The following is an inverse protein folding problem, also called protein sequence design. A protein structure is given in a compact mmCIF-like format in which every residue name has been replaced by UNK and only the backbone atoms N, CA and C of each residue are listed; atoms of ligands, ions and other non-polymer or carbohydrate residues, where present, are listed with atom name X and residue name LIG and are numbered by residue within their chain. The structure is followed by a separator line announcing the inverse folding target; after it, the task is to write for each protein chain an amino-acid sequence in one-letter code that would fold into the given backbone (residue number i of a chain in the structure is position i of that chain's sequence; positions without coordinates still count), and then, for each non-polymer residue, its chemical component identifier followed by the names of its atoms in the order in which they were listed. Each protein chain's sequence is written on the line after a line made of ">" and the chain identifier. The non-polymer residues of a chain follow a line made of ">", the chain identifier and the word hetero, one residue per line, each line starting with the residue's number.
data_IF_751625803512
#
_entry.id   IF_751625803512
#
_cell.length_a   1.000
_cell.length_b   1.000
_cell.length_c   1.000
_cell.angle_alpha   90.00
_cell.angle_beta   90.00
_cell.angle_gamma   90.00
#
_symmetry.space_group_name_H-M   'P 1'
#
loop_
_entity.id
_entity.type
_entity.pdbx_description
1 polymer ?
#
# COMPACT_ATOMS: atom_id res chain seq x y z
N UNK A 1 -2.19 -3.59 -6.64
CA UNK A 1 -3.04 -2.77 -6.38
C UNK A 1 -2.66 -1.54 -6.59
N UNK A 2 -2.89 -0.30 -6.52
CA UNK A 2 -2.78 1.16 -6.31
C UNK A 2 -2.35 2.08 -5.08
N UNK A 3 -1.55 2.62 -4.78
CA UNK A 3 -1.62 2.78 -3.19
C UNK A 3 -2.75 3.76 -2.94
N UNK A 4 -3.14 4.18 -3.92
CA UNK A 4 -4.55 5.51 -3.52
C UNK A 4 -5.69 4.75 -3.07
N UNK A 5 -5.89 3.19 -3.71
CA UNK A 5 -7.05 2.58 -4.09
C UNK A 5 -6.89 2.14 -2.38
N UNK A 6 -5.42 1.25 -2.03
CA UNK A 6 -6.10 1.08 -0.42
C UNK A 6 -5.91 1.84 0.41
N UNK A 7 -5.29 3.32 0.46
CA UNK A 7 -5.86 4.67 1.39
C UNK A 7 -7.07 4.52 1.26
N UNK A 8 -8.04 4.76 0.15
CA UNK A 8 -9.59 5.53 0.31
C UNK A 8 -10.38 3.90 0.98
N UNK A 9 -9.93 2.75 0.54
CA UNK A 9 -10.48 1.28 0.82
C UNK A 9 -10.48 1.61 2.76
N UNK A 10 -8.75 1.75 2.90
CA UNK A 10 -8.95 1.41 4.45
C UNK A 10 -9.71 2.61 5.29
N UNK A 11 -9.85 3.68 4.64
CA UNK A 11 -10.54 4.95 5.01
C UNK A 11 -11.85 4.79 5.38
N UNK A 12 -12.58 4.22 3.93
CA UNK A 12 -14.07 3.62 4.05
C UNK A 12 -14.02 3.11 5.35
N UNK A 13 -13.48 1.79 4.87
CA UNK A 13 -14.01 0.63 6.47
C UNK A 13 -13.87 0.77 7.50
N UNK A 14 -12.77 1.81 8.07
CA UNK A 14 -12.70 2.40 9.72
C UNK A 14 -14.00 3.74 9.52
N UNK A 15 -14.50 4.03 8.36
CA UNK A 15 -15.72 5.54 8.72
C UNK A 15 -17.07 4.27 8.61
N UNK A 16 -16.65 3.23 8.72
CA UNK A 16 -18.22 2.23 8.86
C UNK A 16 -18.10 1.64 9.73
N UNK A 17 -17.07 1.64 10.59
CA UNK A 17 -16.61 0.89 11.47
C UNK A 17 -16.42 -0.76 11.57
N UNK A 18 -15.76 -0.64 10.78
CA UNK A 18 -15.13 -2.32 9.91
C UNK A 18 -13.19 -2.27 10.33
N UNK A 19 -13.57 -1.71 11.21
CA UNK A 19 -11.91 -1.56 11.71
C UNK A 19 -10.80 -2.72 11.61
N UNK A 20 -11.50 -3.97 11.82
CA UNK A 20 -10.58 -5.14 11.41
C UNK A 20 -10.03 -5.32 9.96
N UNK A 21 -11.37 -5.50 9.10
CA UNK A 21 -10.68 -4.81 7.94
C UNK A 21 -9.83 -3.98 7.17
N UNK A 22 -10.20 -2.57 7.94
CA UNK A 22 -9.25 -1.62 7.84
C UNK A 22 -8.04 -1.91 8.13
N UNK A 23 -7.86 -2.21 9.16
CA UNK A 23 -6.17 -2.67 9.09
C UNK A 23 -5.55 -3.95 8.65
N UNK A 24 -6.42 -4.84 8.11
CA UNK A 24 -5.93 -5.65 7.05
C UNK A 24 -5.44 -4.80 5.97
N UNK A 25 -6.37 -4.01 5.48
CA UNK A 25 -6.04 -3.54 4.45
C UNK A 25 -4.57 -3.26 4.49
N UNK A 26 -4.33 -1.99 5.57
CA UNK A 26 -3.58 -1.40 6.01
C UNK A 26 -2.05 -2.24 6.16
N UNK A 27 -2.18 -2.96 6.91
CA UNK A 27 -1.02 -3.95 7.31
C UNK A 27 -0.89 -4.57 5.73
N UNK A 28 -1.48 -5.09 4.81
CA UNK A 28 -1.08 -5.84 3.56
C UNK A 28 -0.13 -4.83 2.81
N UNK A 29 -1.01 -3.45 2.85
CA UNK A 29 -0.30 -2.50 1.70
C UNK A 29 1.47 -2.14 2.20
N UNK A 30 1.39 -1.83 3.55
CA UNK A 30 2.47 -1.57 4.12
C UNK A 30 3.33 -2.68 3.53
N UNK A 31 3.13 -4.03 4.26
CA UNK A 31 4.05 -4.77 3.98
C UNK A 31 4.53 -5.00 2.38
N UNK A 32 3.51 -4.86 1.74
CA UNK A 32 4.25 -5.32 -0.01
C UNK A 32 4.91 -3.71 -0.34
N UNK A 33 4.87 -2.79 0.28
CA UNK A 33 5.80 -1.54 -0.02
C UNK A 33 7.02 -1.82 0.95
N UNK A 34 7.21 -2.50 1.97
CA UNK A 34 8.36 -2.35 2.57
C UNK A 34 9.47 -3.82 2.34
N UNK A 35 8.31 -5.12 1.38
CA UNK A 35 9.53 -6.17 1.28
C UNK A 35 9.73 -5.41 -0.31
N UNK A 36 9.28 -5.21 -0.80
CA UNK A 36 9.65 -4.35 -2.39
C UNK A 36 10.15 -3.66 -2.22
N UNK A 37 10.44 -2.42 -0.99
CA UNK A 37 11.61 -1.34 -0.93
C UNK A 37 12.59 -1.96 -0.69
N UNK A 38 12.58 -3.18 0.32
CA UNK A 38 13.77 -4.09 0.84
C UNK A 38 14.59 -4.60 -0.68
N UNK A 39 13.65 -5.35 -1.44
CA UNK A 39 14.17 -5.49 -2.92
C UNK A 39 14.76 -4.96 -3.32
N UNK A 40 14.13 -3.93 -3.96
CA UNK A 40 14.40 -3.45 -5.30
C UNK A 40 15.35 -1.76 -5.23
N UNK A 41 15.08 -1.36 -3.43
CA UNK A 41 15.99 -0.09 -3.38
C UNK A 41 14.99 1.51 -3.91
N UNK A 42 13.70 0.97 -3.80
CA UNK A 42 13.18 2.26 -4.54
C UNK A 42 11.32 2.02 -4.36
N UNK A 43 10.61 2.88 -4.52
CA UNK A 43 9.22 2.85 -4.14
C UNK A 43 8.68 2.78 -5.77
N UNK A 44 7.13 1.99 -6.19
CA UNK A 44 6.82 2.21 -7.39
C UNK A 44 5.53 2.85 -7.75
N UNK A 45 5.29 2.89 -8.62
CA UNK A 45 3.69 3.66 -8.77
C UNK A 45 2.64 2.52 -8.54
N UNK A 46 2.50 1.14 -8.81
CA UNK A 46 1.89 0.37 -8.31
C UNK A 46 2.13 -1.22 -8.50
N UNK A 47 1.46 -2.04 -7.39
CA UNK A 47 2.08 -3.33 -6.51
C UNK A 47 0.83 -4.29 -7.51
N UNK A 48 2.14 -5.90 -7.56
CA UNK A 48 0.89 -6.92 -8.11
C UNK A 48 0.61 -7.33 -6.07
N UNK A 49 -0.68 -7.53 -6.17
CA UNK A 49 -1.30 -7.22 -4.66
C UNK A 49 -1.87 -8.91 -4.49
N UNK A 50 -1.28 -9.74 -5.82
CA UNK A 50 -1.63 -11.03 -5.42
C UNK A 50 -0.02 -11.58 -4.91
N UNK A 51 0.72 -11.25 -6.21
CA UNK A 51 2.38 -11.84 -6.11
C UNK A 51 2.87 -11.22 -4.80
N UNK A 52 2.48 -9.68 -4.49
CA UNK A 52 3.30 -8.79 -3.69
C UNK A 52 4.88 -8.51 -3.88
N UNK A 53 4.30 -7.97 -5.20
CA UNK A 53 6.04 -7.45 -5.99
C UNK A 53 5.39 -6.78 -6.89
N UNK A 54 6.62 -6.09 -8.11
CA UNK A 54 6.43 -5.38 -9.01
C UNK A 54 5.89 -5.69 -10.69
N UNK A 55 5.96 -6.84 -10.59
CA UNK A 55 5.42 -7.65 -11.67
C UNK A 55 3.97 -7.37 -11.95
N UNK A 56 3.06 -6.45 -12.64
CA UNK A 56 1.96 -6.00 -12.79
C UNK A 56 1.78 -6.26 -14.63
N UNK A 57 0.85 -6.78 -14.71
CA UNK A 57 0.51 -6.26 -16.19
C UNK A 57 0.67 -5.00 -16.62
N UNK A 58 1.24 -4.87 -18.05
CA UNK A 58 1.47 -3.26 -18.12
C UNK A 58 1.36 -3.12 -19.60
N UNK A 59 0.79 -1.42 -19.77
CA UNK A 59 1.23 -0.73 -21.15
C UNK A 59 1.96 -0.34 -21.60
N UNK A 60 3.02 -0.31 -20.11
CA UNK A 60 4.18 0.22 -20.03
C UNK A 60 5.00 0.09 -18.95
N UNK A 61 6.48 0.13 -18.75
CA UNK A 61 7.18 -0.49 -17.73
C UNK A 61 7.04 0.49 -16.76
N UNK A 62 6.54 0.05 -15.37
CA UNK A 62 6.47 0.39 -13.98
C UNK A 62 6.92 1.61 -13.70
N UNK A 63 7.03 2.78 -13.57
CA UNK A 63 8.22 3.83 -13.25
C UNK A 63 8.15 3.95 -11.39
N UNK A 64 9.51 4.49 -11.36
CA UNK A 64 9.67 4.57 -9.27
C UNK A 64 8.61 5.34 -9.28
N UNK A 65 7.80 6.06 -8.27
CA UNK A 65 7.21 7.10 -7.53
C UNK A 65 6.93 7.12 -5.98
N UNK A 66 8.22 8.22 -5.22
CA UNK A 66 8.13 8.55 -4.10
C UNK A 66 6.68 8.92 -4.12
N UNK A 67 6.17 9.87 -4.72
CA UNK A 67 4.88 10.93 -4.58
C UNK A 67 3.79 10.42 -3.69
N UNK A 68 2.71 10.19 -3.76
CA UNK A 68 1.31 9.17 -3.42
C UNK A 68 1.68 8.21 -2.29
N UNK A 69 2.89 7.52 -2.61
CA UNK A 69 3.72 6.19 -2.41
C UNK A 69 3.85 6.09 -1.09
N UNK A 70 4.86 7.00 -0.60
CA UNK A 70 6.02 7.51 0.47
C UNK A 70 4.63 7.61 1.48
N UNK A 71 3.81 9.04 0.98
CA UNK A 71 2.71 9.18 1.82
C UNK A 71 1.74 8.47 2.40
N UNK A 72 1.03 7.86 1.54
CA UNK A 72 -0.05 6.64 2.24
C UNK A 72 1.16 5.52 2.75
N UNK A 73 2.28 5.39 2.38
CA UNK A 73 2.65 3.98 3.31
C UNK A 73 3.21 5.12 5.06
N UNK A 74 3.71 5.58 4.54
CA UNK A 74 3.66 6.67 6.22
C UNK A 74 2.46 6.77 6.83
N UNK A 75 1.84 7.27 6.27
CA UNK A 75 -0.19 7.41 6.95
C UNK A 75 -0.30 6.03 7.57
N UNK A 76 -0.16 4.88 6.59
CA UNK A 76 -0.63 3.57 7.02
C UNK A 76 -0.35 3.01 8.48
N UNK A 77 1.15 3.31 8.02
CA UNK A 77 2.13 2.72 8.98
C UNK A 77 2.01 3.34 10.22
N UNK A 78 1.85 4.59 10.67
CA UNK A 78 1.53 5.23 11.58
C UNK A 78 0.26 4.70 12.29
N UNK A 79 -0.80 4.98 11.63
CA UNK A 79 -1.98 4.49 11.76
C UNK A 79 -2.34 3.04 12.53
N UNK A 80 -1.40 2.64 11.85
CA UNK A 80 -1.31 1.06 12.04
C UNK A 80 -1.24 0.69 13.77
N UNK A 81 -0.19 1.76 13.85
CA UNK A 81 0.57 1.88 15.73
C UNK A 81 0.24 1.86 16.59
N UNK A 82 -0.82 2.99 16.10
CA UNK A 82 -2.09 3.68 17.20
C UNK A 82 -3.11 3.04 17.33
N UNK A 83 -3.16 2.28 16.01
CA UNK A 83 -4.93 1.54 15.70
C UNK A 83 -4.26 0.22 16.07
N UNK A 84 -4.12 -0.63 16.62
CA UNK A 84 -3.40 -1.38 16.34
C UNK A 84 -4.74 -2.90 15.59
#
# INVERSE_FOLDING_TARGET
>A
TWPPHSLIVSEALSKYNYEEDAARIRSKYVNIVHDVFKSTGTLWEKYNAVEGNVNVKEEYKTPPMIGWNAGIYAHMRIVNNIRP
#
